data_IF_541325743768
#
_entry.id   IF_541325743768
#
_cell.length_a   1.000
_cell.length_b   1.000
_cell.length_c   1.000
_cell.angle_alpha   90.00
_cell.angle_beta   90.00
_cell.angle_gamma   90.00
#
_symmetry.space_group_name_H-M   'P 1'
#
loop_
_entity.id
_entity.type
_entity.pdbx_description
1 polymer ?
#
# COMPACT_ATOMS: atom_id res chain seq x y z
N UNK A 1 1.16 -6.96 34.40
CA UNK A 1 0.90 -6.24 33.49
C UNK A 1 2.35 -5.84 32.75
N UNK A 2 3.11 -6.31 32.23
CA UNK A 2 4.29 -5.91 31.31
C UNK A 2 4.15 -4.56 31.04
N UNK A 3 5.00 -3.25 31.48
CA UNK A 3 4.89 -1.92 31.42
C UNK A 3 5.72 -1.41 30.17
N UNK A 4 6.12 -2.71 29.36
CA UNK A 4 6.94 -2.41 28.31
C UNK A 4 6.14 -2.93 26.91
N UNK A 5 4.93 -3.28 26.61
CA UNK A 5 3.82 -3.61 26.25
C UNK A 5 3.55 -2.16 25.39
N UNK A 6 3.66 -1.23 24.69
CA UNK A 6 2.70 -0.77 24.01
C UNK A 6 2.11 -1.00 23.32
N UNK A 7 1.05 -0.88 23.97
CA UNK A 7 -0.27 -1.28 23.67
C UNK A 7 -0.72 -0.45 22.31
N UNK A 8 -0.28 -0.39 21.39
CA UNK A 8 -0.55 -0.13 20.18
C UNK A 8 -1.66 -0.39 19.52
N UNK A 9 -3.04 -0.20 19.82
CA UNK A 9 -4.25 0.19 19.59
C UNK A 9 -4.77 0.06 18.47
N UNK A 10 -4.48 0.93 17.66
CA UNK A 10 -4.50 1.83 16.51
C UNK A 10 -3.67 1.38 15.55
N UNK A 11 -4.20 1.49 14.38
CA UNK A 11 -4.09 1.43 13.15
C UNK A 11 -4.26 2.02 11.96
N UNK A 12 -3.73 3.01 11.36
CA UNK A 12 -4.01 4.15 10.27
C UNK A 12 -3.34 4.07 9.06
N UNK A 13 -2.63 3.14 8.80
CA UNK A 13 -1.87 2.78 7.19
C UNK A 13 -1.31 1.35 7.83
N UNK A 14 -2.45 0.49 6.77
CA UNK A 14 -2.17 -1.00 6.84
C UNK A 14 -2.04 -1.90 5.53
N UNK A 15 -1.45 -1.84 4.72
CA UNK A 15 -1.59 -2.71 3.58
C UNK A 15 -1.91 -4.26 4.09
N UNK A 16 -2.95 -4.77 3.76
CA UNK A 16 -2.97 -6.30 4.53
C UNK A 16 -2.10 -7.50 3.75
N UNK A 17 -1.50 -7.30 3.05
CA UNK A 17 -0.42 -8.34 2.33
C UNK A 17 0.80 -7.99 2.84
N UNK A 18 1.09 -6.84 3.70
CA UNK A 18 2.34 -6.58 4.87
C UNK A 18 1.94 -6.72 5.89
N UNK A 19 1.27 -7.27 6.32
CA UNK A 19 0.49 -7.99 7.76
C UNK A 19 0.88 -9.46 7.65
N UNK A 20 1.13 -10.28 6.53
CA UNK A 20 1.30 -11.58 6.66
C UNK A 20 2.82 -11.90 7.81
N UNK A 21 2.40 -12.97 7.74
CA UNK A 21 3.63 -13.63 8.25
C UNK A 21 4.49 -14.38 7.67
N UNK A 22 5.90 -14.94 7.39
CA UNK A 22 6.42 -15.86 6.87
C UNK A 22 5.54 -17.11 7.19
N UNK A 23 5.17 -17.48 7.99
CA UNK A 23 4.43 -18.78 8.03
C UNK A 23 3.15 -18.59 7.28
N UNK A 24 2.50 -17.59 7.08
CA UNK A 24 1.33 -17.47 6.50
C UNK A 24 1.53 -17.32 5.00
N UNK A 25 2.71 -16.81 4.90
CA UNK A 25 3.23 -17.26 3.39
C UNK A 25 3.03 -18.34 2.79
N UNK A 26 3.82 -19.18 3.96
CA UNK A 26 4.49 -20.69 3.47
C UNK A 26 2.96 -21.70 3.12
N UNK A 27 2.40 -21.26 4.04
CA UNK A 27 0.41 -22.05 4.23
C UNK A 27 -0.46 -21.38 3.56
N UNK A 28 -0.51 -20.41 2.58
CA UNK A 28 -0.65 -19.64 1.32
C UNK A 28 -0.66 -20.33 -0.07
N UNK A 29 1.06 -20.71 0.01
CA UNK A 29 1.72 -21.51 -1.11
C UNK A 29 1.61 -22.77 -1.10
N UNK A 30 2.00 -23.24 0.15
CA UNK A 30 2.15 -24.79 0.38
C UNK A 30 1.84 -25.75 -0.90
N UNK A 31 0.34 -25.56 -1.32
CA UNK A 31 -0.27 -26.55 -1.97
C UNK A 31 -0.08 -26.11 -3.75
N UNK A 32 0.13 -24.97 -3.95
CA UNK A 32 0.51 -24.34 -5.41
C UNK A 32 2.01 -23.37 -5.37
N UNK A 33 2.67 -23.44 -4.66
CA UNK A 33 4.30 -23.15 -5.30
C UNK A 33 4.52 -23.34 -6.50
N UNK A 34 4.29 -24.90 -6.75
CA UNK A 34 4.84 -25.53 -7.85
C UNK A 34 4.55 -24.87 -9.27
N UNK A 35 3.33 -24.36 -9.33
CA UNK A 35 2.46 -23.47 -10.24
C UNK A 35 2.23 -21.92 -10.58
N UNK A 36 2.96 -21.75 -9.71
CA UNK A 36 2.91 -20.03 -9.66
C UNK A 36 4.09 -19.47 -10.36
N UNK A 37 4.02 -18.73 -11.18
CA UNK A 37 4.41 -17.89 -12.06
C UNK A 37 5.20 -16.68 -11.06
N UNK A 38 6.74 -17.12 -10.79
CA UNK A 38 7.26 -16.29 -9.97
C UNK A 38 8.19 -15.39 -10.55
N UNK A 39 7.72 -14.93 -11.81
CA UNK A 39 9.17 -13.92 -12.69
C UNK A 39 8.84 -13.03 -11.77
N UNK A 40 7.79 -12.57 -11.35
CA UNK A 40 7.77 -10.94 -11.07
C UNK A 40 8.45 -10.49 -9.85
N UNK A 41 8.54 -11.86 -9.18
CA UNK A 41 9.69 -11.92 -7.61
C UNK A 41 11.40 -11.64 -8.21
N UNK A 42 11.13 -12.60 -8.85
CA UNK A 42 12.66 -13.57 -9.20
C UNK A 42 13.41 -12.19 -9.97
N UNK A 43 12.50 -11.85 -10.73
CA UNK A 43 13.37 -10.61 -11.59
C UNK A 43 13.99 -9.63 -10.59
N UNK A 44 12.66 -8.94 -9.91
CA UNK A 44 12.81 -7.98 -9.00
C UNK A 44 13.73 -8.02 -7.94
N UNK A 45 13.96 -9.19 -6.92
CA UNK A 45 15.20 -9.91 -6.37
C UNK A 45 16.49 -9.60 -6.81
N UNK A 46 16.67 -9.93 -7.90
CA UNK A 46 17.58 -10.32 -8.86
C UNK A 46 18.35 -8.55 -9.10
N UNK A 47 17.61 -8.01 -9.43
CA UNK A 47 17.47 -6.40 -9.33
C UNK A 47 18.02 -5.67 -8.46
N UNK A 48 17.33 -6.19 -7.31
CA UNK A 48 17.95 -5.42 -5.66
C UNK A 48 18.73 -5.79 -4.98
N UNK A 49 18.90 -6.81 -5.18
CA UNK A 49 19.77 -8.14 -4.51
C UNK A 49 21.40 -8.48 -5.27
N UNK A 50 20.90 -8.73 -6.48
CA UNK A 50 22.17 -9.09 -7.30
C UNK A 50 22.03 -10.60 -7.07
N UNK A 51 21.13 -11.19 -6.72
CA UNK A 51 21.10 -12.64 -6.71
C UNK A 51 19.54 -13.04 -7.20
N UNK A 52 19.46 -14.34 -7.84
CA UNK A 52 18.22 -14.91 -8.32
C UNK A 52 17.68 -15.99 -7.70
N UNK A 53 16.91 -15.82 -6.94
CA UNK A 53 15.90 -16.78 -6.00
C UNK A 53 15.34 -18.07 -6.33
N UNK A 54 15.84 -19.00 -6.42
CA UNK A 54 14.22 -19.92 -6.87
C UNK A 54 13.79 -20.58 -5.76
N UNK A 55 12.12 -19.94 -6.26
CA UNK A 55 10.90 -20.28 -5.13
C UNK A 55 10.68 -21.53 -5.22
N UNK A 56 10.69 -22.23 -5.57
CA UNK A 56 9.83 -23.85 -5.64
C UNK A 56 10.95 -24.42 -4.79
N UNK A 57 12.62 -24.29 -4.73
CA UNK A 57 13.14 -25.13 -4.25
C UNK A 57 13.32 -24.14 -2.08
N UNK A 58 13.00 -22.98 -2.63
CA UNK A 58 12.86 -22.01 -1.20
C UNK A 58 11.39 -22.92 -0.08
N UNK A 59 10.42 -23.44 -0.80
CA UNK A 59 9.05 -24.04 -0.28
C UNK A 59 9.57 -25.34 -0.08
N UNK A 60 10.44 -26.07 -0.95
CA UNK A 60 10.90 -27.58 -0.76
C UNK A 60 11.58 -27.32 0.58
N UNK A 61 12.26 -26.44 0.80
CA UNK A 61 13.58 -26.72 2.04
C UNK A 61 12.49 -26.35 3.21
N UNK A 62 11.68 -25.34 3.33
CA UNK A 62 11.06 -24.77 4.24
C UNK A 62 10.00 -25.86 4.67
N UNK A 63 8.95 -26.42 4.04
CA UNK A 63 7.91 -27.66 4.08
C UNK A 63 9.17 -28.78 4.59
N UNK A 64 10.68 -29.03 4.34
CA UNK A 64 10.79 -30.30 4.49
C UNK A 64 11.83 -29.82 6.08
N UNK A 65 12.12 -28.84 6.04
CA UNK A 65 13.05 -28.46 7.18
C UNK A 65 12.74 -27.08 8.03
N UNK A 66 11.77 -27.25 8.80
CA UNK A 66 10.98 -26.30 9.93
C UNK A 66 11.64 -25.43 10.37
N UNK A 67 13.96 -25.71 10.84
CA UNK A 67 14.38 -24.79 11.23
C UNK A 67 15.26 -23.87 10.05
N UNK A 68 16.37 -24.42 9.26
CA UNK A 68 16.98 -24.10 8.53
C UNK A 68 16.17 -23.77 7.27
N UNK A 69 15.17 -24.43 6.74
CA UNK A 69 14.78 -24.34 5.34
C UNK A 69 13.93 -23.11 5.57
N UNK A 70 13.31 -22.68 6.20
CA UNK A 70 11.86 -21.82 7.35
C UNK A 70 12.89 -20.66 7.32
N UNK A 71 13.96 -20.51 7.70
CA UNK A 71 14.68 -19.27 8.47
C UNK A 71 15.17 -18.63 7.05
N UNK A 72 15.61 -19.63 5.94
CA UNK A 72 15.61 -19.02 4.86
C UNK A 72 14.93 -18.86 3.88
N UNK A 73 13.85 -19.48 3.95
CA UNK A 73 12.62 -18.70 3.11
C UNK A 73 11.97 -17.11 3.97
N UNK A 74 12.38 -17.56 5.12
CA UNK A 74 11.23 -16.16 5.95
C UNK A 74 12.92 -14.92 5.71
N UNK A 75 13.83 -14.77 5.27
CA UNK A 75 14.67 -14.14 4.47
C UNK A 75 14.46 -13.20 3.56
N UNK A 76 13.87 -13.64 2.58
CA UNK A 76 13.27 -13.80 1.40
C UNK A 76 12.01 -12.75 1.07
N UNK A 77 10.87 -12.88 2.41
CA UNK A 77 10.35 -12.32 2.44
C UNK A 77 9.93 -10.83 3.65
N UNK A 78 10.74 -11.25 4.63
CA UNK A 78 10.90 -10.20 5.79
C UNK A 78 11.80 -9.30 5.15
N UNK A 79 11.30 -8.01 5.15
CA UNK A 79 12.04 -6.79 5.19
C UNK A 79 12.59 -6.28 6.59
N UNK A 80 14.21 -6.01 6.61
CA UNK A 80 14.74 -5.58 7.76
C UNK A 80 15.14 -4.12 7.53
N UNK A 81 16.03 -3.81 8.91
CA UNK A 81 16.83 -2.90 8.72
C UNK A 81 17.78 -2.82 7.45
N UNK A 82 18.21 -4.09 7.22
CA UNK A 82 19.39 -3.76 6.40
C UNK A 82 19.10 -3.70 5.04
N UNK A 83 17.71 -4.19 4.63
CA UNK A 83 17.05 -3.26 3.43
C UNK A 83 16.73 -2.07 3.21
N UNK A 84 16.83 -1.37 4.58
CA UNK A 84 16.78 -0.17 5.02
C UNK A 84 16.41 1.10 3.76
N UNK A 85 15.70 1.92 3.40
CA UNK A 85 16.06 2.92 2.47
C UNK A 85 15.99 3.21 0.97
N UNK A 86 15.76 2.10 0.74
CA UNK A 86 15.08 1.18 -0.85
C UNK A 86 13.89 0.98 -1.18
N UNK A 87 13.11 1.46 -1.77
CA UNK A 87 11.55 1.21 -1.73
C UNK A 87 11.99 -0.10 -2.67
N UNK A 88 12.69 -0.45 -3.89
CA UNK A 88 13.22 -1.83 -5.21
C UNK A 88 13.50 -2.97 -3.77
N UNK A 89 14.04 -2.58 -2.87
CA UNK A 89 14.12 -3.47 -2.21
C UNK A 89 13.44 -4.25 -1.11
N UNK A 90 12.00 -3.33 -0.92
CA UNK A 90 11.11 -3.75 -0.32
C UNK A 90 9.95 -4.74 -1.57
N UNK A 91 9.91 -3.43 -2.12
CA UNK A 91 9.00 -3.74 -3.28
C UNK A 91 9.52 -5.78 -3.60
N UNK A 92 10.86 -5.49 -4.23
CA UNK A 92 11.68 -7.02 -3.99
C UNK A 92 10.70 -8.31 -3.17
N UNK A 93 11.25 -8.35 -2.19
CA UNK A 93 10.58 -8.78 -1.01
C UNK A 93 9.08 -8.92 -1.00
N UNK A 94 7.95 -8.08 -1.73
CA UNK A 94 6.79 -7.92 -1.55
C UNK A 94 6.23 -8.35 -2.30
N UNK A 95 6.87 -9.10 -3.57
CA UNK A 95 6.26 -9.43 -4.64
C UNK A 95 6.38 -11.09 -4.27
N UNK A 96 7.09 -11.26 -3.45
CA UNK A 96 6.73 -13.19 -3.46
C UNK A 96 5.70 -13.23 -3.15
N UNK A 97 4.69 -12.45 -2.11
CA UNK A 97 3.54 -12.67 -1.58
C UNK A 97 2.64 -12.26 -3.20
N UNK A 98 3.26 -10.79 -3.57
CA UNK A 98 1.54 -10.68 -4.76
C UNK A 98 1.80 -12.20 -5.87
N UNK A 99 2.99 -12.73 -6.22
CA UNK A 99 3.54 -14.01 -6.81
C UNK A 99 2.13 -14.92 -6.79
N UNK A 100 2.04 -15.26 -5.34
CA UNK A 100 0.84 -16.15 -5.02
C UNK A 100 -0.55 -15.41 -4.86
N UNK A 101 -0.69 -13.88 -4.44
CA UNK A 101 -1.90 -13.50 -4.79
C UNK A 101 -2.52 -13.03 -6.31
N UNK A 102 -1.95 -13.52 -7.01
CA UNK A 102 -1.81 -13.38 -8.56
C UNK A 102 -2.22 -14.33 -9.40
N UNK A 103 -1.84 -15.63 -8.54
CA UNK A 103 -2.35 -16.87 -9.29
C UNK A 103 -3.53 -17.41 -9.27
N UNK A 104 -3.91 -17.97 -10.34
CA UNK A 104 -5.34 -17.72 -11.12
C UNK A 104 -6.15 -18.66 -10.39
N UNK A 105 -5.89 -19.75 -10.23
CA UNK A 105 -6.88 -20.61 -9.40
C UNK A 105 -6.04 -21.17 -8.02
N UNK A 106 -6.47 -21.01 -6.64
CA UNK A 106 -7.83 -20.13 -6.63
C UNK A 106 -7.85 -19.19 -5.72
N UNK A 107 -7.73 -18.19 -7.03
CA UNK A 107 -6.73 -16.45 -6.57
C UNK A 107 -8.05 -15.78 -5.73
N UNK A 108 -9.31 -15.40 -5.81
CA UNK A 108 -10.38 -14.96 -4.76
C UNK A 108 -9.98 -15.53 -3.32
N UNK A 109 -9.83 -17.21 -3.04
CA UNK A 109 -10.27 -17.74 -2.19
C UNK A 109 -8.74 -17.48 -1.38
N UNK A 110 -8.03 -17.33 -1.58
CA UNK A 110 -6.47 -17.08 -1.17
C UNK A 110 -6.08 -15.34 -0.94
N UNK A 111 -6.73 -14.19 -1.69
CA UNK A 111 -7.32 -12.95 -1.16
C UNK A 111 -8.41 -12.74 0.18
N UNK A 112 -9.01 -13.72 0.03
CA UNK A 112 -10.20 -13.90 1.15
C UNK A 112 -9.50 -14.47 2.64
N UNK A 113 -8.75 -15.42 2.23
CA UNK A 113 -7.73 -16.25 3.45
C UNK A 113 -6.86 -15.40 4.01
N UNK A 114 -5.84 -14.66 3.19
CA UNK A 114 -4.80 -13.99 3.21
C UNK A 114 -5.65 -12.69 4.31
N UNK A 115 -6.81 -11.90 3.54
CA UNK A 115 -6.97 -11.19 4.51
C UNK A 115 -7.91 -11.44 5.85
N UNK A 116 -8.55 -12.58 6.28
CA UNK A 116 -8.81 -13.05 7.11
C UNK A 116 -7.41 -13.22 7.63
N UNK A 117 -6.71 -13.99 7.83
CA UNK A 117 -5.49 -14.02 8.78
C UNK A 117 -5.20 -13.05 9.34
N UNK A 118 -4.97 -11.86 8.15
CA UNK A 118 -4.41 -10.67 8.51
C UNK A 118 -5.50 -9.81 9.93
N UNK A 119 -6.53 -9.97 9.63
CA UNK A 119 -7.68 -9.03 10.64
C UNK A 119 -7.54 -10.30 12.55
N UNK A 120 -7.64 -11.45 12.02
CA UNK A 120 -7.26 -12.56 13.04
C UNK A 120 -5.67 -12.26 13.41
N UNK A 121 -4.94 -11.98 12.95
CA UNK A 121 -3.45 -11.26 13.72
C UNK A 121 -3.25 -9.97 14.44
N UNK A 122 -4.09 -8.81 13.94
CA UNK A 122 -4.38 -7.45 15.03
C UNK A 122 -5.30 -7.95 15.67
N UNK A 123 -6.05 -8.94 16.31
CA UNK A 123 -6.82 -9.06 16.92
C UNK A 123 -5.86 -9.41 17.84
N UNK A 124 -5.79 -10.72 17.67
CA UNK A 124 -4.45 -10.99 18.39
C UNK A 124 -3.68 -10.11 19.59
N UNK A 125 -3.11 -9.41 18.44
CA UNK A 125 -2.10 -8.09 18.48
C UNK A 125 -2.71 -7.32 20.03
N UNK A 126 -4.20 -7.53 19.66
CA UNK A 126 -4.48 -6.49 20.85
C UNK A 126 -5.02 -5.08 20.08
N UNK A 127 -4.96 -5.31 18.60
CA UNK A 127 -5.16 -4.18 17.83
C UNK A 127 -6.69 -3.70 18.69
N UNK A 128 -7.37 -2.65 18.31
CA UNK A 128 -8.70 -2.72 18.83
C UNK A 128 -9.81 -1.87 17.82
N UNK A 129 -8.68 -0.95 16.47
CA UNK A 129 -8.96 -0.19 15.70
C UNK A 129 -8.27 -0.20 14.55
N UNK A 130 -8.19 -0.27 13.82
CA UNK A 130 -7.35 -0.56 12.52
C UNK A 130 -7.83 -0.12 10.64
N UNK A 131 -7.51 0.77 10.38
CA UNK A 131 -7.92 0.85 8.63
C UNK A 131 -6.90 0.86 7.94
N UNK A 132 -7.31 -0.37 7.09
CA UNK A 132 -7.20 -1.31 5.99
C UNK A 132 -7.17 -0.95 4.68
N UNK A 133 -6.12 -0.05 3.92
CA UNK A 133 -5.81 0.04 2.56
C UNK A 133 -5.60 -1.11 1.92
N UNK A 134 -6.92 -1.38 0.82
CA UNK A 134 -7.15 -2.67 0.29
C UNK A 134 -6.96 -1.84 -1.03
N UNK A 135 -6.15 -2.16 -2.16
CA UNK A 135 -5.66 -1.82 -3.23
C UNK A 135 -5.72 -3.11 -4.23
N UNK A 136 -6.60 -2.97 -5.33
CA UNK A 136 -6.31 -4.69 -6.77
C UNK A 136 -5.46 -4.32 -7.56
N UNK A 137 -4.83 -4.79 -8.71
CA UNK A 137 -3.96 -4.82 -9.46
C UNK A 137 -4.88 -4.42 -10.45
N UNK A 138 -4.48 -4.76 -12.20
CA UNK A 138 -5.64 -4.36 -13.20
C UNK A 138 -6.78 -5.75 -13.01
N UNK A 139 -7.75 -4.99 -12.47
CA UNK A 139 -8.79 -6.07 -11.84
C UNK A 139 -9.71 -5.92 -13.49
N UNK A 140 -10.18 -6.82 -13.70
CA UNK A 140 -11.77 -6.23 -14.24
C UNK A 140 -12.36 -5.40 -13.14
N UNK A 141 -13.57 -4.86 -13.88
CA UNK A 141 -14.78 -4.54 -12.81
C UNK A 141 -14.92 -5.30 -12.05
N UNK A 142 -15.80 -6.22 -12.67
CA UNK A 142 -16.46 -7.59 -11.54
C UNK A 142 -15.48 -8.12 -10.71
N UNK A 143 -14.14 -7.84 -10.81
CA UNK A 143 -13.25 -9.05 -9.79
C UNK A 143 -13.20 -7.27 -8.98
N UNK A 144 -12.85 -6.40 -9.27
CA UNK A 144 -13.28 -5.20 -8.38
C UNK A 144 -14.24 -5.39 -7.06
N UNK A 145 -15.51 -5.16 -7.68
CA UNK A 145 -16.61 -5.40 -6.91
C UNK A 145 -16.38 -6.81 -6.45
N UNK A 146 -16.57 -7.48 -6.55
CA UNK A 146 -16.48 -9.01 -5.62
C UNK A 146 -15.39 -8.91 -4.80
N UNK A 147 -14.35 -8.58 -5.03
CA UNK A 147 -13.18 -8.27 -4.28
C UNK A 147 -13.35 -7.29 -2.48
N UNK A 148 -13.99 -6.17 -3.23
CA UNK A 148 -13.98 -5.10 -2.53
C UNK A 148 -15.57 -5.56 -1.35
N UNK A 149 -16.58 -5.87 -2.04
CA UNK A 149 -17.95 -6.32 -1.35
C UNK A 149 -17.16 -7.81 -0.23
N UNK A 150 -16.19 -8.62 -0.37
CA UNK A 150 -15.80 -9.33 0.24
C UNK A 150 -15.06 -8.82 1.10
N UNK A 151 -14.22 -7.78 1.21
CA UNK A 151 -13.45 -6.97 2.04
C UNK A 151 -14.44 -6.52 3.17
N UNK A 152 -15.33 -5.29 2.66
CA UNK A 152 -16.20 -4.92 3.78
C UNK A 152 -17.15 -5.39 4.53
N UNK A 153 -17.66 -6.36 3.80
CA UNK A 153 -18.32 -8.16 4.96
C UNK A 153 -17.49 -8.18 5.64
N UNK A 154 -16.15 -8.86 4.95
CA UNK A 154 -15.46 -9.16 6.17
C UNK A 154 -15.10 -8.48 7.67
N UNK A 155 -14.81 -7.25 7.45
CA UNK A 155 -14.46 -6.37 8.01
C UNK A 155 -15.79 -6.03 8.89
N UNK A 156 -16.79 -5.52 8.27
CA UNK A 156 -18.42 -5.58 8.93
C UNK A 156 -18.53 -6.95 10.05
N UNK A 157 -18.37 -8.31 9.33
CA UNK A 157 -18.40 -9.18 10.27
C UNK A 157 -17.35 -9.28 11.83
N UNK A 158 -16.28 -8.89 11.35
CA UNK A 158 -15.44 -8.90 12.52
C UNK A 158 -15.00 -7.53 13.75
N UNK A 159 -16.12 -6.63 12.98
CA UNK A 159 -15.96 -5.21 14.15
C UNK A 159 -17.04 -5.62 14.75
N UNK A 160 -16.82 -5.97 15.89
CA UNK A 160 -17.38 -6.67 17.52
C UNK A 160 -16.51 -6.82 19.13
N UNK A 161 -17.28 -7.04 19.37
CA UNK A 161 -16.24 -7.26 21.05
C UNK A 161 -14.58 -6.58 21.04
N UNK A 162 -15.08 -5.38 21.12
CA UNK A 162 -13.58 -4.28 21.36
C UNK A 162 -12.53 -4.44 20.00
N UNK A 163 -13.30 -4.97 18.77
CA UNK A 163 -12.53 -4.32 17.39
C UNK A 163 -13.28 -3.71 16.58
N UNK A 164 -12.55 -2.83 15.98
CA UNK A 164 -12.92 -2.10 14.82
C UNK A 164 -12.25 -2.17 13.62
N UNK A 165 -12.79 -2.44 12.52
CA UNK A 165 -12.59 -2.65 11.22
C UNK A 165 -12.80 -1.58 10.25
N UNK A 166 -12.16 -0.63 9.93
CA UNK A 166 -12.58 0.33 8.75
C UNK A 166 -11.48 -0.11 7.07
N UNK A 167 -12.02 0.39 6.45
CA UNK A 167 -11.48 0.23 5.05
C UNK A 167 -11.03 1.23 3.72
N UNK A 168 -10.29 1.37 3.19
CA UNK A 168 -9.82 2.91 2.62
C UNK A 168 -9.88 1.72 0.99
N UNK A 169 -10.05 2.15 0.25
CA UNK A 169 -9.93 1.42 -1.46
C UNK A 169 -8.63 1.96 -1.94
N UNK A 170 -7.88 1.72 -1.99
CA UNK A 170 -6.12 2.05 -2.89
C UNK A 170 -6.92 2.15 -4.83
N UNK A 171 -7.35 3.63 -5.08
CA UNK A 171 -7.29 3.66 -6.48
C UNK A 171 -5.89 3.26 -7.19
N UNK A 172 -5.84 2.98 -8.88
CA UNK A 172 -4.75 2.96 -9.35
C UNK A 172 -4.71 4.46 -9.49
N UNK A 173 -3.34 4.70 -9.54
CA UNK A 173 -3.48 6.24 -10.16
C UNK A 173 -3.22 6.46 -11.33
N UNK A 174 -3.33 5.44 -12.54
CA UNK A 174 -3.65 5.96 -13.63
C UNK A 174 -4.74 5.60 -14.07
N UNK A 175 -5.86 4.70 -13.44
CA UNK A 175 -7.17 4.66 -13.98
C UNK A 175 -8.34 5.19 -12.43
N UNK A 176 -7.86 6.42 -11.68
CA UNK A 176 -8.41 6.55 -10.51
C UNK A 176 -9.89 6.94 -10.68
N UNK A 177 -10.21 7.48 -11.84
CA UNK A 177 -11.36 8.24 -12.16
C UNK A 177 -12.42 6.75 -12.44
N UNK A 178 -11.82 5.93 -12.93
CA UNK A 178 -12.36 4.65 -13.62
C UNK A 178 -12.79 3.81 -12.20
N UNK A 179 -12.08 3.69 -11.32
CA UNK A 179 -11.92 2.85 -10.07
C UNK A 179 -13.05 3.84 -9.26
N UNK A 180 -12.77 5.52 -9.17
CA UNK A 180 -14.15 5.61 -8.45
C UNK A 180 -15.72 5.45 -8.78
N UNK A 181 -15.51 5.30 -10.01
CA UNK A 181 -17.15 5.05 -10.36
C UNK A 181 -17.52 3.77 -9.79
N UNK A 182 -16.34 2.70 -9.95
CA UNK A 182 -16.44 1.04 -9.11
C UNK A 182 -16.87 1.07 -7.87
N UNK A 183 -16.21 2.43 -7.29
CA UNK A 183 -16.69 2.59 -5.81
C UNK A 183 -17.90 3.03 -5.46
N UNK A 184 -18.14 4.03 -6.53
CA UNK A 184 -19.81 4.49 -6.42
C UNK A 184 -21.16 3.67 -6.70
N UNK A 185 -20.42 2.73 -7.49
CA UNK A 185 -21.75 1.44 -7.92
C UNK A 185 -21.35 0.48 -6.71
N UNK A 186 -20.31 0.11 -6.26
CA UNK A 186 -20.81 -0.63 -4.91
C UNK A 186 -21.03 -0.15 -3.81
N UNK A 187 -20.78 1.37 -3.82
CA UNK A 187 -21.50 1.53 -2.59
C UNK A 187 -23.50 1.54 -3.02
N UNK A 188 -23.66 1.81 -4.09
CA UNK A 188 -25.00 1.96 -4.53
C UNK A 188 -25.46 0.48 -4.57
N UNK A 189 -24.59 -0.66 -4.86
CA UNK A 189 -25.39 -1.93 -4.61
C UNK A 189 -25.38 -2.46 -3.31
N UNK A 190 -24.59 -2.29 -2.36
CA UNK A 190 -24.10 -2.88 -0.97
C UNK A 190 -24.39 -1.76 -0.11
N UNK A 191 -25.46 -0.85 0.04
CA UNK A 191 -25.51 0.46 0.85
C UNK A 191 -25.10 -0.18 2.80
N UNK A 192 -25.34 -0.96 2.55
CA UNK A 192 -25.23 -1.63 4.25
C UNK A 192 -23.72 -2.14 4.28
N UNK A 193 -22.72 -1.75 3.59
CA UNK A 193 -21.20 -1.53 3.89
C UNK A 193 -20.45 -0.44 3.57
N UNK A 194 -21.74 0.55 3.54
CA UNK A 194 -20.84 2.17 3.45
C UNK A 194 -20.38 2.42 5.17
N UNK A 195 -21.04 2.14 6.16
CA UNK A 195 -20.18 2.35 7.06
C UNK A 195 -18.62 1.98 7.83
N UNK A 196 -18.35 0.70 6.59
CA UNK A 196 -17.29 -0.01 6.59
C UNK A 196 -16.09 0.71 5.93
N UNK A 197 -16.62 1.31 4.57
CA UNK A 197 -16.10 1.74 3.77
C UNK A 197 -15.76 3.90 4.29
N UNK A 198 -14.72 3.78 4.58
CA UNK A 198 -14.40 5.52 5.13
C UNK A 198 -13.74 6.26 4.40
N UNK A 199 -12.92 5.65 3.19
CA UNK A 199 -12.19 6.86 2.32
C UNK A 199 -11.47 5.96 1.12
N UNK A 200 -10.97 7.32 0.33
CA UNK A 200 -10.02 6.15 -0.69
C UNK A 200 -8.93 6.60 -0.65
N UNK A 201 -7.96 5.84 -1.52
CA UNK A 201 -5.88 6.28 -2.02
C UNK A 201 -5.93 5.52 -2.89
N UNK A 202 -4.38 5.92 -3.05
CA UNK A 202 -3.52 5.89 -4.24
C UNK A 202 -2.79 5.01 -4.28
N UNK A 203 -2.52 3.47 -5.18
CA UNK A 203 -1.82 2.78 -4.93
C UNK A 203 -0.67 2.53 -6.07
N UNK A 204 0.38 1.28 -5.91
CA UNK A 204 1.19 2.21 -6.94
C UNK A 204 2.46 3.31 -6.65
N UNK A 205 3.66 2.84 -7.38
CA UNK A 205 5.24 3.49 -7.57
C UNK A 205 3.94 5.43 -7.75
N UNK A 206 4.80 6.38 -6.97
CA UNK A 206 4.31 7.64 -6.67
C UNK A 206 4.97 8.30 -8.38
N UNK A 207 6.33 7.52 -8.25
CA UNK A 207 6.91 8.31 -9.40
C UNK A 207 6.44 8.22 -10.51
N UNK A 208 6.51 9.37 -11.53
CA UNK A 208 5.15 10.16 -12.98
C UNK A 208 4.32 10.00 -12.94
N UNK A 209 3.84 10.24 -11.11
CA UNK A 209 2.16 10.73 -10.90
C UNK A 209 2.27 11.88 -10.26
N UNK A 210 2.36 13.08 -10.57
CA UNK A 210 2.10 14.16 -9.66
C UNK A 210 0.83 14.79 -9.49
N UNK A 211 0.88 15.17 -8.19
CA UNK A 211 -0.34 15.65 -7.32
C UNK A 211 -0.99 16.81 -7.68
N UNK A 212 -0.70 17.49 -8.47
CA UNK A 212 -1.45 18.46 -9.35
C UNK A 212 -2.79 17.73 -10.78
N UNK A 213 -2.22 16.86 -10.94
CA UNK A 213 -3.37 15.62 -11.56
C UNK A 213 -4.68 15.55 -11.16
N UNK A 214 -4.59 15.73 -9.96
CA UNK A 214 -5.56 14.83 -9.19
C UNK A 214 -6.13 16.24 -8.36
N UNK A 215 -6.29 17.36 -8.57
CA UNK A 215 -6.72 18.42 -8.29
C UNK A 215 -8.79 18.28 -8.56
N UNK A 216 -8.97 17.92 -9.75
CA UNK A 216 -9.78 17.73 -10.57
C UNK A 216 -10.77 16.74 -9.80
N UNK A 217 -10.47 15.97 -9.61
CA UNK A 217 -10.44 14.45 -9.09
C UNK A 217 -10.88 14.57 -7.81
N UNK A 218 -10.15 15.16 -6.72
CA UNK A 218 -10.84 15.79 -5.74
C UNK A 218 -11.28 16.71 -5.49
N UNK A 219 -11.89 17.64 -6.35
CA UNK A 219 -12.49 18.54 -6.02
C UNK A 219 -14.51 17.89 -6.67
N UNK A 220 -13.78 16.81 -7.42
CA UNK A 220 -15.25 15.50 -7.89
C UNK A 220 -15.61 15.35 -6.68
N UNK A 221 -15.03 14.51 -5.83
CA UNK A 221 -14.54 13.84 -4.55
C UNK A 221 -15.71 14.54 -3.55
N UNK A 222 -14.87 15.31 -3.41
CA UNK A 222 -15.74 16.47 -2.71
C UNK A 222 -17.13 17.22 -2.42
N UNK A 223 -17.22 17.36 -3.89
CA UNK A 223 -18.51 17.84 -4.45
C UNK A 223 -19.79 16.33 -4.41
N UNK A 224 -19.42 15.23 -4.65
CA UNK A 224 -20.42 14.03 -4.59
C UNK A 224 -20.65 13.73 -3.00
N UNK A 225 -19.58 13.87 -2.08
CA UNK A 225 -19.37 13.81 -0.68
C UNK A 225 -20.24 15.14 0.46
N UNK A 226 -20.41 16.03 -0.45
CA UNK A 226 -21.42 17.26 0.36
C UNK A 226 -22.57 17.00 -0.39
N UNK A 227 -22.74 16.15 -1.77
CA UNK A 227 -24.29 15.71 -1.79
C UNK A 227 -24.79 14.83 -1.41
N UNK A 228 -24.05 13.81 -0.57
CA UNK A 228 -24.68 12.38 -0.12
C UNK A 228 -23.49 12.24 1.27
N UNK A 229 -24.01 13.03 1.90
CA UNK A 229 -22.94 13.26 3.37
C UNK A 229 -22.76 11.78 3.83
N UNK A 230 -24.01 11.04 4.02
CA UNK A 230 -23.98 9.43 4.93
C UNK A 230 -22.68 8.73 4.40
N UNK A 231 -22.68 9.20 2.88
CA UNK A 231 -21.72 7.87 1.69
C UNK A 231 -20.34 8.99 1.69
N UNK A 232 -20.09 9.73 2.76
CA UNK A 232 -18.74 10.43 2.33
C UNK A 232 -17.14 9.80 2.32
N UNK A 233 -16.36 9.94 1.70
CA UNK A 233 -15.22 9.44 1.46
C UNK A 233 -13.85 10.45 2.34
N UNK A 234 -13.63 9.80 2.99
CA UNK A 234 -11.87 10.65 3.29
C UNK A 234 -10.67 9.95 1.98
N UNK A 235 -10.23 11.52 1.55
CA UNK A 235 -9.20 11.24 0.76
C UNK A 235 -8.01 11.10 1.31
N UNK A 236 -7.30 10.28 1.65
CA UNK A 236 -5.97 9.85 2.12
C UNK A 236 -5.04 9.76 0.78
N UNK A 237 -3.59 9.96 1.12
CA UNK A 237 -2.72 9.98 -0.13
C UNK A 237 -1.00 9.62 0.39
N UNK A 238 -0.48 8.17 -0.14
CA UNK A 238 0.69 8.02 -0.48
C UNK A 238 1.91 9.11 -1.44
N UNK A 239 2.31 9.83 -0.37
CA UNK A 239 3.12 10.86 -1.59
C UNK A 239 4.17 11.29 -0.08
N UNK A 240 5.67 11.43 -1.24
CA UNK A 240 7.08 11.69 -0.42
C UNK A 240 7.24 10.18 -0.06
N UNK A 241 7.37 8.75 -0.53
CA UNK A 241 7.85 7.93 -0.06
C UNK A 241 8.62 6.92 -1.67
N UNK A 242 8.39 6.98 -2.99
CA UNK A 242 9.16 7.36 -3.78
C UNK A 242 9.07 8.53 -4.88
N UNK A 243 10.69 9.34 -4.65
CA UNK A 243 10.83 10.04 -5.30
C UNK A 243 12.33 10.15 -5.80
N UNK A 244 13.06 9.20 -6.26
CA UNK A 244 14.36 9.36 -6.68
C UNK A 244 14.70 9.80 -8.04
N UNK A 245 13.42 10.28 -8.44
CA UNK A 245 13.10 10.73 -10.29
C UNK A 245 13.12 12.18 -10.21
N UNK A 246 13.22 12.39 -9.15
CA UNK A 246 13.08 14.30 -8.60
C UNK A 246 13.45 14.84 -7.52
N UNK A 247 14.05 16.23 -7.40
CA UNK A 247 14.47 17.09 -6.46
C UNK A 247 14.04 16.80 -5.49
N UNK A 248 14.66 16.99 -4.19
CA UNK A 248 14.10 16.86 -2.88
C UNK A 248 12.75 18.02 -2.67
N UNK A 249 13.10 19.27 -3.15
CA UNK A 249 12.40 20.67 -3.08
C UNK A 249 11.35 19.73 -3.58
N UNK A 250 11.58 19.33 -5.13
CA UNK A 250 10.16 18.84 -5.77
C UNK A 250 9.24 17.66 -4.50
N UNK A 251 10.13 16.53 -4.55
CA UNK A 251 9.02 15.80 -3.30
C UNK A 251 8.60 16.32 -1.99
N UNK A 252 9.38 17.48 -1.46
CA UNK A 252 8.58 17.89 -0.28
C UNK A 252 7.60 18.81 -1.19
N UNK A 253 7.12 19.57 -2.32
CA UNK A 253 6.52 20.20 -2.79
C UNK A 253 5.07 19.24 -3.21
N UNK A 254 5.41 18.58 -3.42
CA UNK A 254 4.63 17.26 -3.39
C UNK A 254 3.25 16.71 -2.47
N UNK A 255 4.42 16.70 -0.82
CA UNK A 255 3.79 16.84 0.32
C UNK A 255 2.64 17.83 0.24
N UNK A 256 3.43 19.29 -0.09
CA UNK A 256 2.88 20.13 0.41
C UNK A 256 1.68 20.47 -0.55
N UNK A 257 1.35 20.39 -1.75
CA UNK A 257 0.60 20.44 -2.66
C UNK A 257 -0.85 19.40 -2.63
N UNK A 258 -0.43 18.12 -1.80
CA UNK A 258 -1.70 17.58 -1.37
C UNK A 258 -2.39 17.98 -0.30
N UNK A 259 -1.28 18.76 0.85
CA UNK A 259 -2.42 19.46 1.80
C UNK A 259 -3.05 20.28 1.46
N UNK A 260 -2.31 21.09 0.38
CA UNK A 260 -3.41 22.25 -0.14
C UNK A 260 -4.82 21.94 -0.58
N UNK A 261 -4.47 20.35 -0.73
CA UNK A 261 -5.58 19.99 -1.31
C UNK A 261 -6.85 19.56 -0.77
N UNK A 262 -6.69 20.00 0.71
CA UNK A 262 -7.23 19.37 1.41
C UNK A 262 -7.70 17.73 1.82
N UNK A 263 -6.10 17.18 2.06
CA UNK A 263 -5.81 15.79 2.41
C UNK A 263 -5.55 15.46 4.08
N UNK A 264 -6.51 14.78 4.38
CA UNK A 264 -6.60 14.81 5.66
C UNK A 264 -5.60 14.31 6.14
N UNK A 265 -4.81 13.11 5.36
CA UNK A 265 -3.42 12.66 6.13
C UNK A 265 -2.89 11.55 4.66
N UNK A 266 -1.38 12.43 5.31
CA UNK A 266 -0.32 11.82 4.12
C UNK A 266 0.45 10.27 4.39
N UNK A 267 0.19 9.46 3.55
CA UNK A 267 1.10 8.43 3.85
C UNK A 267 2.18 8.62 3.67
N UNK A 268 3.38 8.03 4.60
CA UNK A 268 5.12 8.11 5.10
C UNK A 268 5.06 9.86 4.78
N UNK A 269 4.79 10.51 3.96
CA UNK A 269 5.58 11.77 3.85
C UNK A 269 7.23 11.60 4.09
N UNK A 270 8.16 11.16 3.72
CA UNK A 270 9.09 10.53 4.32
C UNK A 270 10.62 11.64 3.89
N UNK A 271 10.08 12.48 2.66
CA UNK A 271 10.98 13.46 2.10
C UNK A 271 10.43 14.85 3.00
N UNK A 272 10.01 14.51 3.73
CA UNK A 272 9.52 16.69 5.04
C UNK A 272 10.54 15.99 5.62
N UNK A 273 10.91 14.71 6.27
CA UNK A 273 11.65 14.68 7.69
C UNK A 273 13.49 13.87 7.62
N UNK A 274 13.54 13.57 6.22
CA UNK A 274 14.88 13.24 6.31
C UNK A 274 16.16 13.84 5.91
N UNK A 275 16.93 13.70 6.28
CA UNK A 275 18.38 15.11 6.44
C UNK A 275 18.75 14.84 4.92
N UNK A 276 18.96 15.75 3.87
CA UNK A 276 19.27 15.49 2.65
C UNK A 276 20.65 14.57 2.00
N UNK A 277 21.15 14.72 2.88
CA UNK A 277 22.42 13.64 2.87
C UNK A 277 22.13 12.75 2.73
N UNK A 278 21.13 12.14 4.20
CA UNK A 278 20.60 10.24 4.01
C UNK A 278 19.46 10.23 3.34
N UNK A 279 19.20 11.11 2.25
CA UNK A 279 18.18 10.72 1.30
C UNK A 279 18.53 10.33 0.17
N UNK A 280 19.94 11.21 -0.46
CA UNK A 280 21.11 11.07 -1.46
C UNK A 280 21.90 10.37 -1.59
N UNK A 281 22.14 10.12 0.17
CA UNK A 281 23.09 8.33 0.36
C UNK A 281 21.98 7.37 0.29
N UNK A 282 21.16 7.45 -0.15
CA UNK A 282 20.06 5.87 -0.53
C UNK A 282 20.20 5.34 -1.76
N UNK A 283 20.68 6.02 -2.37
CA UNK A 283 20.30 5.85 -3.99
C UNK A 283 21.62 6.59 -4.62
N UNK A 284 22.39 6.05 -5.75
CA UNK A 284 23.62 6.36 -6.29
C UNK A 284 22.61 7.50 -7.28
N UNK A 285 23.07 8.97 -7.42
CA UNK A 285 22.39 9.88 -8.53
C UNK A 285 20.92 10.05 -8.72
N UNK A 286 20.54 9.88 -6.84
CA UNK A 286 18.99 10.37 -7.12
C UNK A 286 19.21 11.80 -6.97
N UNK A 287 18.28 12.23 -6.81
CA UNK A 287 17.65 13.49 -6.50
C UNK A 287 18.70 14.28 -7.78
N UNK A 288 19.01 14.07 -8.75
CA UNK A 288 20.48 14.94 -9.59
C UNK A 288 19.58 15.17 -10.73
N UNK A 289 18.94 14.73 -11.22
CA UNK A 289 17.76 14.71 -12.50
C UNK A 289 16.48 14.85 -12.19
N UNK A 290 15.62 15.90 -13.08
CA UNK A 290 14.50 15.88 -12.87
C UNK A 290 13.56 16.08 -14.36
N UNK A 291 12.64 16.04 -14.40
CA UNK A 291 12.06 16.30 -15.92
C UNK A 291 11.67 17.58 -15.50
N UNK A 292 11.88 18.16 -16.75
CA UNK A 292 11.75 20.06 -17.20
C UNK A 292 10.87 20.42 -16.35
N UNK A 293 9.22 19.97 -16.91
CA UNK A 293 8.02 20.03 -16.31
C UNK A 293 8.02 20.31 -14.78
N UNK A 294 8.55 19.37 -13.99
CA UNK A 294 9.19 18.85 -12.88
C UNK A 294 9.88 20.28 -12.47
N UNK A 295 10.43 20.47 -12.71
CA UNK A 295 11.34 21.58 -12.43
C UNK A 295 10.22 23.00 -12.40
N UNK A 296 9.40 23.05 -13.53
CA UNK A 296 9.41 24.78 -13.74
C UNK A 296 7.99 24.45 -12.66
N UNK A 297 7.22 23.69 -12.36
CA UNK A 297 6.26 24.05 -11.10
C UNK A 297 6.96 23.85 -10.04
N UNK A 298 8.10 23.47 -9.85
CA UNK A 298 8.94 23.84 -8.99
C UNK A 298 9.05 25.59 -8.61
N UNK A 299 9.62 25.91 -9.61
CA UNK A 299 9.84 26.97 -9.65
C UNK A 299 8.61 28.07 -9.42
N UNK A 300 7.50 27.83 -9.70
CA UNK A 300 6.35 28.45 -10.08
C UNK A 300 5.93 28.39 -8.88
N UNK A 301 6.11 27.19 -7.78
CA UNK A 301 5.80 26.71 -6.36
C UNK A 301 6.45 27.89 -5.51
N UNK A 302 7.65 28.06 -5.60
CA UNK A 302 8.78 28.35 -5.08
C UNK A 302 8.28 30.48 -5.23
N UNK A 303 7.69 30.58 -6.23
CA UNK A 303 7.59 31.84 -6.51
C UNK A 303 6.00 32.00 -6.27
N UNK A 304 5.41 31.52 -6.21
CA UNK A 304 3.82 31.39 -5.31
C UNK A 304 4.00 31.96 -3.71
N UNK A 305 5.16 31.06 -3.28
CA UNK A 305 5.23 30.74 -1.93
C UNK A 305 6.55 32.12 -1.36
N UNK A 306 6.66 33.08 -2.32
CA UNK A 306 8.23 33.50 -1.58
C UNK A 306 8.27 34.68 -0.85
N UNK A 307 7.15 34.87 -0.36
CA UNK A 307 6.46 35.79 0.57
C UNK A 307 6.70 35.35 2.06
N UNK A 308 6.41 33.82 2.02
CA UNK A 308 6.10 33.16 3.26
C UNK A 308 7.53 32.35 3.91
N UNK A 309 8.94 32.43 3.04
CA UNK A 309 10.05 31.76 3.35
C UNK A 309 11.26 32.70 4.05
N UNK A 310 10.42 34.69 4.11
CA UNK A 310 11.29 35.30 4.64
C UNK A 310 11.33 35.89 6.01
#
# INVERSE_FOLDING_TARGET
>A
MNPLHPNKTCELHVHPGGCLTAQDLLDLGRNIYQDVDWTLFTDAYEQAYNTRPDPITLYQNALADPDLGFETFKSHFIYTQKDGGDFGRFQAKFNFIICLLRHPSPHQDMINTSFQMTVDQHQKEGVNFVEYRCGGGQQTHDQFIAMHHKYATTLKSATQNNFTGRYIISLCRSSAEQDYEWVQELMDTYPDLIPTLIGIDFSHFEEGYPPKDKRAFFERVHQDNQKNPERALDIVYHVGESYFDKSLESAIRWCHEIAEMGIKRLGHATALGLPPEVAVARRPNAHVQELVSEHLDQIAYDLAHATELT
#
